data_IF_580560711314
#
_entry.id   IF_580560711314
#
_cell.length_a   1.000
_cell.length_b   1.000
_cell.length_c   1.000
_cell.angle_alpha   90.00
_cell.angle_beta   90.00
_cell.angle_gamma   90.00
#
_symmetry.space_group_name_H-M   'P 1'
#
loop_
_entity.id
_entity.type
_entity.pdbx_description
1 polymer ?
#
# COMPACT_ATOMS: atom_id res chain seq x y z
N UNK A 1 4.93 -10.96 -20.22
CA UNK A 1 3.52 -11.17 -19.27
C UNK A 1 4.31 -11.52 -18.00
N UNK A 2 3.52 -10.83 -17.40
CA UNK A 2 4.61 -11.28 -15.92
C UNK A 2 3.62 -11.72 -15.45
N UNK A 3 2.42 -12.32 -15.53
CA UNK A 3 1.29 -13.29 -15.34
C UNK A 3 1.30 -14.78 -15.20
N UNK A 4 1.32 -15.40 -14.85
CA UNK A 4 1.45 -17.39 -15.09
C UNK A 4 0.26 -17.37 -16.31
N UNK A 5 0.43 -18.25 -17.38
CA UNK A 5 -0.26 -18.35 -18.31
C UNK A 5 -1.85 -19.52 -17.36
N UNK A 6 -1.39 -20.12 -16.62
CA UNK A 6 -2.20 -21.06 -15.36
C UNK A 6 -3.28 -20.04 -14.51
N UNK A 7 -3.19 -18.67 -14.27
CA UNK A 7 -4.07 -17.92 -14.06
C UNK A 7 -5.34 -17.18 -14.70
N UNK A 8 -6.35 -18.07 -14.50
CA UNK A 8 -7.32 -17.54 -15.10
C UNK A 8 -8.41 -16.82 -14.63
N UNK A 9 -8.47 -16.59 -13.34
CA UNK A 9 -9.02 -15.32 -12.66
C UNK A 9 -7.46 -14.41 -12.02
N UNK A 10 -8.05 -12.81 -12.27
CA UNK A 10 -7.48 -12.17 -11.62
C UNK A 10 -8.10 -11.24 -10.48
N UNK A 11 -7.45 -11.25 -9.31
CA UNK A 11 -8.19 -10.50 -8.27
C UNK A 11 -7.63 -8.95 -8.40
N UNK A 12 -8.82 -7.92 -8.42
CA UNK A 12 -8.21 -6.53 -8.55
C UNK A 12 -8.58 -6.09 -7.10
N UNK A 13 -7.57 -4.94 -6.71
CA UNK A 13 -8.58 -3.99 -5.58
C UNK A 13 -8.46 -2.81 -6.40
N UNK A 14 -9.28 -1.57 -6.53
CA UNK A 14 -9.64 -0.45 -6.76
C UNK A 14 -9.97 0.69 -6.07
N UNK A 15 -8.62 1.31 -5.78
CA UNK A 15 -8.98 2.60 -4.82
C UNK A 15 -9.57 3.70 -5.50
N UNK A 16 -10.75 3.96 -6.08
CA UNK A 16 -11.45 4.82 -7.02
C UNK A 16 -10.54 6.15 -6.54
N UNK A 17 -10.55 6.36 -7.95
CA UNK A 17 -9.81 8.04 -7.83
C UNK A 17 -8.36 8.44 -7.72
N UNK A 18 -7.96 7.21 -7.54
CA UNK A 18 -6.01 6.83 -7.11
C UNK A 18 -5.28 5.86 -7.81
N UNK A 19 -5.93 4.55 -7.51
CA UNK A 19 -5.24 3.48 -8.22
C UNK A 19 -6.37 2.12 -8.21
N UNK A 20 -5.37 1.13 -9.74
CA UNK A 20 -6.17 0.00 -10.15
C UNK A 20 -4.73 -1.24 -9.88
N UNK A 21 -4.68 -1.91 -8.58
CA UNK A 21 -3.58 -2.86 -8.47
C UNK A 21 -4.53 -3.85 -8.90
N UNK A 22 -4.07 -5.31 -9.75
CA UNK A 22 -3.77 -6.73 -8.89
C UNK A 22 -3.28 -7.28 -7.71
N UNK A 23 -4.03 -7.42 -6.96
CA UNK A 23 -3.56 -8.20 -5.58
C UNK A 23 -4.61 -9.01 -4.99
N UNK A 24 -4.38 -9.81 -4.58
CA UNK A 24 -5.20 -11.32 -3.64
C UNK A 24 -5.31 -11.57 -2.45
N UNK A 25 -4.88 -10.14 -1.90
CA UNK A 25 -3.98 -10.13 0.08
C UNK A 25 -5.97 -9.78 0.64
N UNK A 26 -5.70 -10.01 1.65
CA UNK A 26 -7.15 -9.76 1.94
C UNK A 26 -6.90 -8.16 2.52
N UNK A 27 -8.17 -7.58 2.90
CA UNK A 27 -8.17 -6.13 2.25
C UNK A 27 -9.47 -5.54 3.11
N UNK A 28 -9.42 -4.32 3.97
CA UNK A 28 -10.41 -3.59 4.60
C UNK A 28 -11.64 -3.27 3.66
N UNK A 29 -12.90 -2.86 3.71
CA UNK A 29 -13.68 -2.56 3.04
C UNK A 29 -13.51 -0.74 2.74
N UNK A 30 -12.62 0.20 3.47
CA UNK A 30 -12.21 1.33 3.34
C UNK A 30 -11.00 2.03 4.11
N UNK A 31 -10.42 2.55 3.12
CA UNK A 31 -8.93 3.50 3.53
C UNK A 31 -9.54 3.82 4.87
N UNK A 32 -10.32 4.59 5.33
CA UNK A 32 -10.78 4.93 6.90
C UNK A 32 -10.72 4.06 8.14
N UNK A 33 -10.62 2.56 7.41
CA UNK A 33 -10.35 1.61 8.36
C UNK A 33 -9.39 1.11 8.93
N UNK A 34 -7.86 1.78 8.14
CA UNK A 34 -6.44 1.54 8.00
C UNK A 34 -5.86 2.63 9.26
N UNK A 35 -6.60 4.13 9.36
CA UNK A 35 -6.13 4.59 10.43
C UNK A 35 -4.76 5.80 9.90
N UNK A 36 -4.15 6.22 10.81
CA UNK A 36 -3.21 6.94 10.27
C UNK A 36 -1.74 6.65 10.00
N UNK A 37 -1.31 7.06 8.88
CA UNK A 37 -0.43 6.70 8.62
C UNK A 37 1.22 7.83 8.49
N UNK A 38 2.12 7.27 9.26
CA UNK A 38 3.19 8.23 9.80
C UNK A 38 4.46 7.64 9.35
N UNK A 39 5.18 8.32 8.68
CA UNK A 39 6.65 8.30 7.96
C UNK A 39 7.67 7.89 9.04
N UNK A 40 8.17 6.76 9.19
CA UNK A 40 9.11 6.86 10.61
C UNK A 40 10.42 6.87 10.15
N UNK A 41 10.82 5.87 8.79
CA UNK A 41 12.17 6.57 8.23
C UNK A 41 12.15 6.50 6.94
N UNK A 42 13.13 6.93 6.29
CA UNK A 42 13.63 6.73 4.56
C UNK A 42 15.24 6.06 4.61
N UNK A 43 14.91 5.70 3.56
CA UNK A 43 16.65 4.57 2.94
C UNK A 43 16.68 4.98 1.75
N UNK A 44 17.90 5.30 1.10
CA UNK A 44 18.20 5.22 -0.43
C UNK A 44 18.69 3.77 -0.15
N UNK A 45 18.33 3.09 -1.52
CA UNK A 45 18.83 1.74 -1.86
C UNK A 45 19.52 1.96 -3.30
N UNK A 46 20.05 3.14 -3.36
CA UNK A 46 20.13 3.24 -4.73
C UNK A 46 19.40 4.45 -5.26
N UNK A 47 20.10 4.59 -6.73
CA UNK A 47 19.29 5.49 -7.67
C UNK A 47 17.94 5.85 -7.52
N UNK A 48 17.44 4.83 -8.32
CA UNK A 48 16.46 4.73 -8.23
C UNK A 48 14.86 4.02 -6.98
N UNK A 49 15.69 3.33 -5.79
CA UNK A 49 15.22 2.26 -5.04
C UNK A 49 14.95 3.09 -4.00
N UNK A 50 13.87 3.77 -3.45
CA UNK A 50 13.67 4.21 -1.69
C UNK A 50 13.05 3.13 -1.33
N UNK A 51 13.25 3.05 0.27
CA UNK A 51 12.21 2.39 1.55
C UNK A 51 12.14 3.29 1.55
N UNK A 52 10.81 3.44 2.16
CA UNK A 52 9.64 4.52 3.30
C UNK A 52 9.71 3.00 4.51
N UNK A 53 10.02 3.42 5.68
CA UNK A 53 8.95 2.63 6.93
C UNK A 53 8.06 3.78 7.54
N UNK A 54 7.05 3.20 7.47
CA UNK A 54 5.87 3.55 8.04
C UNK A 54 5.13 3.01 9.36
N UNK A 55 4.24 3.61 10.03
CA UNK A 55 3.63 3.40 11.03
C UNK A 55 2.03 3.31 10.71
N UNK A 56 1.41 2.57 11.43
CA UNK A 56 0.12 3.04 11.30
C UNK A 56 -0.85 3.16 12.95
N UNK A 57 -1.33 4.17 12.86
CA UNK A 57 -1.50 4.45 14.13
C UNK A 57 -3.70 5.17 14.23
N UNK A 58 -4.21 4.97 15.41
CA UNK A 58 -5.55 5.22 15.67
C UNK A 58 -5.92 6.27 15.76
N UNK A 59 -4.36 7.14 16.11
CA UNK A 59 -4.73 8.48 16.22
C UNK A 59 -3.61 9.55 15.83
N UNK A 60 -3.88 10.68 15.33
CA UNK A 60 -3.09 11.23 14.46
C UNK A 60 -1.74 11.64 15.00
N UNK A 61 -0.51 11.82 14.94
CA UNK A 61 0.76 11.88 15.66
C UNK A 61 0.98 13.72 15.16
N UNK A 62 0.88 14.35 15.86
CA UNK A 62 1.19 15.44 16.10
C UNK A 62 2.89 16.05 16.71
N UNK A 63 3.29 16.08 15.76
CA UNK A 63 5.09 16.84 15.60
C UNK A 63 4.62 18.31 16.18
N UNK A 64 5.39 18.39 17.16
CA UNK A 64 5.46 19.95 17.10
C UNK A 64 6.57 20.70 16.51
#
# INVERSE_FOLDING_TARGET
NLLPESLKIIRTINIQGLDLQADGGTHVSSTKEVGYINITGHESKGKINKRLRIKVSDQKIINE
#
